data_IF_880243190334
#
_entry.id   IF_880243190334
#
_cell.length_a   1.000
_cell.length_b   1.000
_cell.length_c   1.000
_cell.angle_alpha   90.00
_cell.angle_beta   90.00
_cell.angle_gamma   90.00
#
_symmetry.space_group_name_H-M   'P 1'
#
loop_
_entity.id
_entity.type
_entity.pdbx_description
1 polymer ?
#
# COMPACT_ATOMS: atom_id res chain seq x y z
N UNK A 1 28.91 -43.87 -40.41
CA UNK A 1 29.85 -42.89 -39.66
C UNK A 1 29.37 -41.73 -39.00
N UNK A 2 28.60 -41.59 -37.55
CA UNK A 2 28.35 -40.21 -37.56
C UNK A 2 29.64 -39.36 -36.71
N UNK A 3 29.55 -37.60 -37.91
CA UNK A 3 30.63 -36.79 -37.04
C UNK A 3 30.17 -36.52 -35.72
N UNK A 4 30.95 -36.46 -34.28
CA UNK A 4 31.07 -36.70 -33.33
C UNK A 4 31.46 -34.79 -33.90
N UNK A 5 30.19 -33.88 -33.39
CA UNK A 5 29.94 -32.47 -33.01
C UNK A 5 30.41 -32.15 -31.41
N UNK A 6 31.66 -32.18 -31.10
CA UNK A 6 32.22 -31.94 -29.64
C UNK A 6 31.29 -30.87 -29.11
N UNK A 7 31.08 -30.78 -27.65
CA UNK A 7 30.00 -29.64 -27.30
C UNK A 7 31.16 -28.33 -26.83
N UNK A 8 30.35 -27.49 -27.77
CA UNK A 8 30.98 -26.25 -27.35
C UNK A 8 31.08 -25.57 -25.67
N UNK A 9 31.59 -25.01 -25.12
CA UNK A 9 32.29 -24.48 -23.82
C UNK A 9 31.13 -23.95 -23.15
N UNK A 10 30.50 -24.46 -22.39
CA UNK A 10 28.65 -23.94 -21.60
C UNK A 10 29.42 -22.85 -20.88
N UNK A 11 29.85 -21.20 -21.23
CA UNK A 11 30.02 -20.56 -20.75
C UNK A 11 29.05 -20.13 -19.49
N UNK A 12 29.36 -19.61 -18.39
CA UNK A 12 28.31 -19.53 -17.38
C UNK A 12 27.89 -18.25 -17.88
N UNK A 13 27.02 -18.17 -18.48
CA UNK A 13 26.17 -17.08 -18.64
C UNK A 13 25.35 -16.94 -17.41
N UNK A 14 25.99 -15.84 -16.19
CA UNK A 14 24.62 -14.98 -15.49
C UNK A 14 24.32 -14.42 -15.90
N UNK A 15 22.96 -14.24 -16.35
CA UNK A 15 21.92 -13.79 -17.37
C UNK A 15 21.52 -12.90 -15.53
N UNK A 16 21.62 -11.72 -15.66
CA UNK A 16 21.12 -10.43 -14.63
C UNK A 16 19.71 -9.71 -15.66
N UNK A 17 18.90 -10.16 -14.60
CA UNK A 17 17.62 -9.47 -14.68
C UNK A 17 17.81 -8.73 -13.87
N UNK A 18 17.71 -7.20 -13.88
CA UNK A 18 17.40 -6.01 -12.91
C UNK A 18 15.60 -5.32 -13.30
N UNK A 19 14.90 -5.39 -12.34
CA UNK A 19 13.59 -4.49 -12.49
C UNK A 19 14.25 -3.36 -11.70
N UNK A 20 14.26 -1.84 -12.75
CA UNK A 20 14.47 -1.11 -12.52
C UNK A 20 13.09 -0.06 -12.49
N UNK A 21 12.84 -0.43 -11.47
CA UNK A 21 10.76 0.76 -11.03
C UNK A 21 11.77 1.71 -10.97
N UNK A 22 11.42 2.76 -12.16
CA UNK A 22 12.31 3.89 -11.93
C UNK A 22 11.18 5.09 -11.13
N UNK A 23 11.55 6.08 -10.57
CA UNK A 23 12.01 6.97 -10.59
C UNK A 23 13.14 7.94 -9.83
N UNK A 24 13.36 8.63 -10.47
CA UNK A 24 14.85 9.50 -9.63
C UNK A 24 13.85 10.47 -9.15
N UNK A 25 15.43 11.03 -8.29
CA UNK A 25 14.67 12.43 -7.53
C UNK A 25 15.07 13.49 -8.88
N UNK A 26 14.26 13.96 -9.53
CA UNK A 26 14.54 15.10 -10.27
C UNK A 26 14.53 15.87 -9.35
N UNK A 27 16.18 17.12 -8.91
CA UNK A 27 15.74 18.16 -8.61
C UNK A 27 15.73 19.19 -9.45
N UNK A 28 14.85 20.12 -9.61
CA UNK A 28 14.75 20.81 -10.46
C UNK A 28 15.54 22.21 -10.03
N UNK A 29 16.21 22.91 -10.80
CA UNK A 29 16.79 24.16 -10.21
C UNK A 29 15.91 24.54 -10.41
N UNK A 30 15.98 25.81 -8.49
CA UNK A 30 15.39 26.41 -8.24
C UNK A 30 14.31 27.59 -8.80
N UNK A 31 14.26 27.72 -9.83
CA UNK A 31 14.04 29.26 -10.87
C UNK A 31 12.59 30.18 -10.04
N UNK A 32 12.83 31.23 -10.27
CA UNK A 32 11.55 32.07 -10.20
C UNK A 32 10.35 31.67 -10.63
N UNK A 33 10.47 31.16 -11.69
CA UNK A 33 9.10 30.47 -12.80
C UNK A 33 8.61 29.47 -11.71
N UNK A 34 9.84 28.55 -11.51
CA UNK A 34 8.99 27.62 -10.61
C UNK A 34 8.60 27.67 -9.32
N UNK A 35 9.45 28.26 -8.81
CA UNK A 35 8.93 28.88 -7.26
C UNK A 35 7.67 29.33 -7.36
N UNK A 36 7.03 30.03 -8.71
CA UNK A 36 6.03 31.01 -8.58
C UNK A 36 4.70 29.96 -8.96
N UNK A 37 5.05 29.00 -9.23
CA UNK A 37 4.14 27.80 -9.96
C UNK A 37 3.59 26.80 -8.65
N UNK A 38 4.73 26.82 -7.67
CA UNK A 38 4.85 25.73 -6.63
C UNK A 38 3.98 26.34 -5.32
N UNK A 39 4.25 27.78 -5.31
CA UNK A 39 3.52 28.38 -3.85
C UNK A 39 2.48 28.81 -4.14
N UNK A 40 1.12 28.32 -3.55
CA UNK A 40 0.35 29.32 -4.06
C UNK A 40 -0.50 29.96 -2.24
N UNK A 41 -1.00 31.05 -2.47
CA UNK A 41 -1.45 31.81 -1.25
C UNK A 41 -2.67 32.81 -1.71
N UNK A 42 -3.96 32.72 -0.46
CA UNK A 42 -4.85 33.99 -1.01
C UNK A 42 -4.28 35.21 -0.46
N UNK A 43 -2.74 35.30 -0.40
CA UNK A 43 -2.80 36.83 0.14
C UNK A 43 -1.32 36.72 -1.32
N UNK A 44 -1.70 37.30 -2.36
CA UNK A 44 -0.85 37.60 -3.63
C UNK A 44 0.38 38.69 -2.76
N UNK A 45 0.46 39.50 -1.86
CA UNK A 45 1.03 40.80 -1.47
C UNK A 45 3.05 39.33 -0.73
N UNK A 46 1.89 38.67 0.18
CA UNK A 46 2.67 37.47 0.83
C UNK A 46 3.87 36.28 -0.31
N UNK A 47 2.86 35.89 -1.41
CA UNK A 47 3.65 35.07 -2.20
C UNK A 47 4.47 36.10 -2.79
N UNK A 48 3.93 37.29 -3.11
CA UNK A 48 4.99 38.03 -4.47
C UNK A 48 6.37 38.24 -3.50
N UNK A 49 6.65 38.83 -1.95
CA UNK A 49 7.14 39.23 -1.18
C UNK A 49 8.52 38.16 -0.90
N UNK A 50 7.80 36.64 -0.74
CA UNK A 50 8.96 35.42 -0.48
C UNK A 50 9.07 35.52 -2.27
N UNK A 51 8.85 35.51 -3.17
CA UNK A 51 9.56 35.33 -4.82
C UNK A 51 10.20 36.30 -4.66
N UNK A 52 10.09 37.76 -4.31
CA UNK A 52 11.62 38.57 -4.62
C UNK A 52 12.51 38.23 -3.53
N UNK A 53 12.57 38.27 -2.16
CA UNK A 53 12.85 37.38 -1.23
C UNK A 53 14.16 36.51 -1.89
N UNK A 54 13.79 35.39 -2.33
CA UNK A 54 14.33 34.22 -2.89
C UNK A 54 15.05 34.62 -3.78
N UNK A 55 14.79 35.88 -4.87
CA UNK A 55 15.99 36.38 -5.86
C UNK A 55 16.94 37.42 -5.13
N UNK A 56 16.33 37.89 -4.37
CA UNK A 56 17.75 38.86 -3.37
C UNK A 56 18.90 37.35 -2.98
N UNK A 57 17.80 36.61 -2.05
CA UNK A 57 19.11 35.17 -1.81
C UNK A 57 19.52 34.74 -2.90
N UNK A 58 19.10 34.75 -4.06
CA UNK A 58 20.24 34.71 -5.40
C UNK A 58 20.95 35.10 -6.08
N UNK A 59 20.99 36.49 -5.41
CA UNK A 59 21.98 37.19 -6.32
C UNK A 59 22.73 37.38 -5.18
N UNK A 60 22.49 37.08 -3.62
CA UNK A 60 23.72 37.33 -2.66
C UNK A 60 24.72 36.52 -2.81
N UNK A 61 24.32 35.12 -3.24
CA UNK A 61 25.11 34.29 -2.84
C UNK A 61 25.25 32.98 -4.24
N UNK A 62 25.49 33.98 -5.49
CA UNK A 62 25.60 33.42 -6.95
C UNK A 62 26.13 31.50 -7.24
N UNK A 63 27.04 31.28 -5.70
CA UNK A 63 27.76 30.14 -6.01
C UNK A 63 26.81 29.14 -4.91
N UNK A 64 25.19 29.85 -4.81
CA UNK A 64 24.67 28.57 -3.99
C UNK A 64 23.68 27.84 -4.64
N UNK A 65 24.09 26.37 -4.40
CA UNK A 65 22.78 25.44 -5.31
C UNK A 65 21.65 25.38 -5.02
N UNK A 66 20.96 26.24 -4.99
CA UNK A 66 19.28 25.98 -4.39
C UNK A 66 18.68 24.92 -5.56
N UNK A 67 18.28 23.73 -4.63
CA UNK A 67 17.43 22.61 -5.31
C UNK A 67 16.19 22.56 -4.39
N UNK A 68 15.11 22.11 -4.95
CA UNK A 68 13.52 22.01 -4.66
C UNK A 68 13.57 20.29 -5.34
N UNK A 69 13.15 19.32 -4.37
CA UNK A 69 12.87 18.32 -3.97
C UNK A 69 11.38 18.03 -4.90
N UNK A 70 11.72 17.91 -6.57
CA UNK A 70 10.49 17.20 -7.04
C UNK A 70 9.46 16.66 -6.75
N UNK A 71 9.69 14.89 -5.80
CA UNK A 71 9.33 13.81 -6.12
C UNK A 71 9.90 12.89 -5.12
N UNK A 72 9.89 11.55 -4.51
CA UNK A 72 10.26 10.51 -4.08
C UNK A 72 9.94 9.59 -4.76
N UNK A 73 11.16 8.58 -5.15
CA UNK A 73 10.54 7.23 -5.95
C UNK A 73 11.91 6.25 -5.35
N UNK A 74 11.02 4.86 -5.42
CA UNK A 74 11.87 4.13 -4.32
C UNK A 74 12.25 2.55 -5.56
N UNK A 75 13.70 2.75 -5.48
CA UNK A 75 14.41 1.64 -6.46
C UNK A 75 14.65 0.24 -5.70
N UNK A 76 13.75 -0.58 -6.26
CA UNK A 76 13.95 -1.60 -5.40
C UNK A 76 14.52 -2.99 -6.63
N UNK A 77 15.99 -3.30 -6.43
CA UNK A 77 16.42 -3.89 -7.28
C UNK A 77 16.52 -5.87 -7.20
N UNK A 78 15.79 -6.37 -8.13
CA UNK A 78 16.18 -7.56 -7.97
C UNK A 78 17.05 -8.36 -8.36
N UNK A 79 17.81 -8.91 -8.11
CA UNK A 79 19.29 -9.77 -8.64
C UNK A 79 18.93 -11.40 -8.80
N UNK A 80 19.23 -11.70 -9.18
CA UNK A 80 19.27 -13.52 -9.58
C UNK A 80 20.82 -13.93 -9.84
N UNK A 81 20.89 -15.23 -9.74
CA UNK A 81 22.50 -15.71 -9.65
C UNK A 81 21.80 -16.58 -11.01
N UNK A 82 20.57 -17.37 -11.20
CA UNK A 82 20.78 -18.30 -12.46
C UNK A 82 20.50 -17.96 -13.52
N UNK A 83 19.96 -16.25 -13.78
CA UNK A 83 18.97 -15.73 -14.82
C UNK A 83 18.02 -16.29 -14.75
N UNK A 84 17.17 -14.56 -15.00
CA UNK A 84 15.48 -14.71 -14.54
C UNK A 84 14.44 -14.67 -15.95
N UNK A 85 13.89 -15.76 -16.09
CA UNK A 85 13.10 -15.80 -16.98
C UNK A 85 11.72 -14.96 -17.03
N UNK A 86 11.28 -14.03 -18.20
CA UNK A 86 10.57 -13.01 -17.96
C UNK A 86 9.06 -13.14 -17.17
N UNK A 87 8.70 -14.22 -17.08
CA UNK A 87 7.33 -15.07 -16.66
C UNK A 87 7.87 -15.38 -15.26
N UNK A 88 8.41 -15.37 -14.97
CA UNK A 88 9.33 -15.30 -13.82
C UNK A 88 9.35 -14.40 -12.48
N UNK A 89 8.88 -13.22 -13.36
CA UNK A 89 9.45 -12.19 -12.49
C UNK A 89 8.38 -11.09 -12.17
N UNK A 90 7.26 -11.72 -12.60
CA UNK A 90 5.76 -10.84 -12.21
C UNK A 90 5.24 -11.20 -10.74
N UNK A 91 5.67 -12.36 -10.27
CA UNK A 91 5.36 -12.66 -9.17
C UNK A 91 6.38 -11.54 -7.67
N UNK A 92 7.79 -11.92 -8.16
CA UNK A 92 8.08 -10.94 -7.24
C UNK A 92 8.08 -8.81 -7.38
N UNK A 93 8.03 -8.96 -8.67
CA UNK A 93 7.09 -7.07 -8.85
C UNK A 93 5.71 -7.43 -8.34
N UNK A 94 4.97 -8.13 -8.56
CA UNK A 94 3.66 -7.97 -7.93
C UNK A 94 3.67 -8.39 -6.36
N UNK A 95 4.64 -8.65 -5.75
CA UNK A 95 4.94 -8.98 -4.06
C UNK A 95 5.19 -7.22 -3.68
N UNK A 96 5.73 -6.29 -4.50
CA UNK A 96 6.68 -5.04 -3.65
C UNK A 96 5.41 -4.18 -4.08
N UNK A 97 4.32 -4.34 -5.51
CA UNK A 97 3.46 -3.44 -5.78
C UNK A 97 2.21 -3.90 -4.73
N UNK A 98 2.36 -4.94 -4.12
CA UNK A 98 1.15 -5.72 -3.11
C UNK A 98 1.34 -4.99 -1.36
N UNK A 99 2.68 -5.03 -1.74
CA UNK A 99 2.74 -4.27 -0.24
C UNK A 99 2.93 -2.87 -0.08
N UNK A 100 3.55 -2.11 -0.82
CA UNK A 100 3.22 -0.74 -0.96
C UNK A 100 1.50 -0.38 -1.35
N UNK A 101 1.05 -1.33 -1.49
CA UNK A 101 -0.39 -0.83 -1.66
C UNK A 101 -0.88 -1.25 -0.11
N UNK A 102 -0.71 -1.69 0.48
CA UNK A 102 -0.69 -2.00 2.02
C UNK A 102 -0.11 -0.89 2.86
N UNK A 103 1.02 -0.48 2.22
CA UNK A 103 1.83 0.67 3.43
C UNK A 103 1.25 1.70 3.00
N UNK A 104 0.14 2.02 1.69
CA UNK A 104 0.00 3.33 1.11
C UNK A 104 -1.65 3.01 1.49
N UNK A 105 -2.34 2.39 1.83
CA UNK A 105 -3.95 1.79 1.79
C UNK A 105 -4.22 2.92 0.56
N UNK A 106 -3.82 2.76 -0.92
CA UNK A 106 -3.71 2.86 -1.92
C UNK A 106 -3.46 2.01 -3.35
N UNK A 107 -4.14 1.90 -4.15
CA UNK A 107 -3.58 1.14 -4.95
C UNK A 107 -2.35 1.82 -6.09
N UNK A 108 -1.13 0.77 -5.88
CA UNK A 108 -0.08 0.60 -6.43
C UNK A 108 0.15 -0.31 -7.44
N UNK A 109 0.77 0.01 -8.86
CA UNK A 109 0.77 -0.59 -9.65
C UNK A 109 2.36 -0.39 -10.45
N UNK A 110 2.78 -1.46 -11.00
CA UNK A 110 4.42 -0.98 -11.41
C UNK A 110 3.89 -0.80 -13.02
N UNK A 111 4.56 0.57 -13.83
CA UNK A 111 4.01 0.85 -14.57
C UNK A 111 5.28 0.82 -15.75
N UNK A 112 6.55 0.50 -15.21
CA UNK A 112 7.00 0.03 -15.96
C UNK A 112 8.11 -0.58 -15.13
N UNK A 113 9.36 -1.37 -15.45
CA UNK A 113 10.54 -2.45 -15.29
C UNK A 113 11.69 -2.35 -16.06
N UNK A 114 12.49 -2.08 -15.95
CA UNK A 114 13.94 -2.33 -16.63
C UNK A 114 14.82 -3.58 -16.76
N UNK A 115 14.40 -4.56 -17.51
CA UNK A 115 15.68 -5.86 -17.59
C UNK A 115 17.06 -5.21 -18.16
N UNK A 116 17.66 -5.08 -17.83
CA UNK A 116 19.39 -5.38 -18.10
C UNK A 116 20.08 -6.98 -18.63
N UNK A 117 20.31 -6.91 -19.29
CA UNK A 117 20.80 -8.13 -20.40
C UNK A 117 21.85 -7.39 -19.99
N UNK A 118 23.32 -8.28 -19.73
CA UNK A 118 24.70 -8.52 -19.86
C UNK A 118 24.83 -8.94 -21.26
N UNK A 119 25.96 -8.54 -22.10
CA UNK A 119 26.65 -8.85 -22.97
C UNK A 119 28.31 -8.62 -22.76
N UNK A 120 29.14 -10.01 -23.91
CA UNK A 120 30.34 -9.60 -24.13
C UNK A 120 30.93 -8.29 -23.68
N UNK A 121 30.45 -7.76 -24.71
CA UNK A 121 30.66 -6.05 -25.38
C UNK A 121 30.11 -4.85 -24.84
N UNK A 122 28.98 -4.99 -23.58
CA UNK A 122 28.46 -4.69 -22.72
C UNK A 122 27.15 -4.51 -22.22
N UNK A 123 26.26 -3.67 -21.77
CA UNK A 123 24.97 -3.82 -21.36
C UNK A 123 23.72 -3.49 -21.93
N UNK A 124 22.85 -4.29 -21.85
CA UNK A 124 21.44 -3.38 -23.11
C UNK A 124 20.34 -3.59 -22.22
N UNK A 125 19.36 -2.57 -22.06
CA UNK A 125 18.07 -2.30 -21.19
C UNK A 125 17.18 -2.98 -21.94
N UNK A 126 16.17 -4.09 -21.83
CA UNK A 126 14.61 -3.76 -22.16
C UNK A 126 13.52 -3.11 -21.43
N UNK A 127 13.08 -2.41 -21.71
CA UNK A 127 12.09 -1.84 -21.11
C UNK A 127 10.85 -2.70 -21.12
N UNK A 128 9.73 -3.32 -19.97
CA UNK A 128 8.80 -3.77 -20.10
C UNK A 128 7.72 -3.08 -19.45
N UNK A 129 6.53 -3.18 -20.41
CA UNK A 129 5.44 -2.56 -20.08
C UNK A 129 4.44 -3.63 -19.46
N UNK A 130 4.03 -4.02 -18.59
CA UNK A 130 3.06 -4.92 -17.84
C UNK A 130 1.51 -4.62 -18.52
N UNK A 131 1.04 -5.63 -18.87
CA UNK A 131 -0.46 -4.58 -19.47
C UNK A 131 -1.38 -5.34 -18.12
N UNK A 132 -2.67 -3.85 -18.36
CA UNK A 132 -2.87 -4.22 -17.22
C UNK A 132 -4.27 -3.60 -17.44
N UNK A 133 -5.62 -4.53 -16.85
CA UNK A 133 -6.85 -3.68 -17.28
C UNK A 133 -7.80 -3.06 -15.60
N UNK A 134 -7.78 -2.11 -15.95
CA UNK A 134 -7.92 -1.00 -14.82
C UNK A 134 -8.73 -0.49 -14.77
N UNK A 135 -10.08 0.13 -13.74
CA UNK A 135 -10.79 1.15 -13.90
C UNK A 135 -10.11 2.68 -14.36
N UNK A 136 -10.71 3.07 -14.90
CA UNK A 136 -10.51 5.10 -14.65
C UNK A 136 -10.39 5.64 -13.35
N UNK A 137 -10.95 4.94 -12.43
CA UNK A 137 -11.19 5.87 -11.13
C UNK A 137 -10.01 5.82 -10.27
N UNK A 138 -9.22 3.86 -10.30
CA UNK A 138 -8.81 3.32 -9.64
C UNK A 138 -7.50 4.01 -10.18
N UNK A 139 -6.77 4.61 -11.65
CA UNK A 139 -5.89 4.93 -12.22
C UNK A 139 -5.76 6.21 -11.40
N UNK A 140 -6.75 7.16 -11.41
CA UNK A 140 -7.36 8.45 -11.00
C UNK A 140 -6.66 8.20 -9.40
N UNK A 141 -7.04 7.37 -8.79
CA UNK A 141 -6.41 7.38 -7.21
C UNK A 141 -5.12 6.65 -7.25
N UNK A 142 -4.52 5.92 -8.00
CA UNK A 142 -3.42 5.52 -8.33
C UNK A 142 -2.33 6.38 -8.64
N UNK A 143 -2.38 7.72 -9.15
CA UNK A 143 -2.28 8.91 -9.87
C UNK A 143 -2.24 9.69 -8.79
N UNK A 144 -2.99 9.97 -7.94
CA UNK A 144 -3.16 10.89 -6.73
C UNK A 144 -1.88 10.89 -5.88
N UNK A 145 -1.22 12.32 -5.87
CA UNK A 145 -0.03 12.54 -4.52
C UNK A 145 -0.72 12.52 -3.25
N UNK A 146 0.08 11.67 -3.07
CA UNK A 146 0.46 10.93 -1.20
C UNK A 146 1.64 11.94 -1.01
N UNK A 147 1.36 13.09 -0.09
CA UNK A 147 2.05 13.57 0.48
C UNK A 147 2.85 12.65 1.70
N UNK A 148 4.43 12.12 1.44
CA UNK A 148 4.83 11.13 2.25
C UNK A 148 5.23 11.66 3.49
N UNK A 149 5.43 12.74 4.20
CA UNK A 149 5.23 13.60 5.52
C UNK A 149 4.34 13.57 5.88
N UNK A 150 2.87 12.80 5.66
CA UNK A 150 1.82 12.47 5.88
C UNK A 150 1.37 11.09 6.37
N UNK A 151 2.15 11.13 5.56
CA UNK A 151 1.84 9.09 5.64
C UNK A 151 2.10 8.51 6.77
N UNK A 152 1.74 8.17 8.32
CA UNK A 152 1.48 7.23 9.32
C UNK A 152 2.66 6.84 9.65
N UNK A 153 3.40 5.63 8.46
CA UNK A 153 4.35 4.79 8.35
C UNK A 153 4.50 5.24 6.90
N UNK A 154 6.43 5.39 7.37
CA UNK A 154 6.77 6.23 6.17
C UNK A 154 8.50 5.29 6.38
N UNK A 155 9.72 5.81 5.33
CA UNK A 155 10.99 4.77 5.21
C UNK A 155 11.92 5.31 6.64
N UNK A 156 11.07 6.86 7.15
CA UNK A 156 11.82 7.05 8.69
C UNK A 156 11.55 6.71 9.97
N UNK A 157 10.49 5.94 9.54
CA UNK A 157 10.01 5.26 10.62
C UNK A 157 9.96 4.23 10.92
N UNK A 158 10.12 3.20 9.79
CA UNK A 158 9.92 1.65 9.68
C UNK A 158 11.37 1.04 8.82
N UNK A 159 11.99 0.13 9.38
CA UNK A 159 13.43 -1.02 8.56
C UNK A 159 12.39 -1.11 7.38
N UNK A 160 12.44 -0.55 6.25
CA UNK A 160 11.92 -1.01 4.79
C UNK A 160 12.53 -2.30 4.96
N UNK A 161 13.77 -2.79 5.08
CA UNK A 161 14.80 -3.96 4.38
C UNK A 161 13.99 -5.21 5.54
N UNK A 162 13.60 -4.96 6.75
CA UNK A 162 13.40 -6.21 7.32
C UNK A 162 11.73 -6.30 6.92
N UNK A 163 11.04 -5.24 6.87
CA UNK A 163 9.26 -5.30 6.08
C UNK A 163 9.58 -5.83 5.06
N UNK A 164 10.63 -6.08 4.19
CA UNK A 164 10.48 -6.59 3.05
C UNK A 164 11.23 -7.92 2.85
N UNK A 165 12.43 -7.89 3.58
CA UNK A 165 12.67 -9.62 3.92
C UNK A 165 11.69 -10.56 4.45
N UNK A 166 10.43 -9.70 5.67
CA UNK A 166 9.53 -10.44 6.01
C UNK A 166 8.35 -11.00 5.50
N UNK A 167 8.33 -9.87 4.60
CA UNK A 167 7.17 -9.38 3.30
C UNK A 167 7.77 -11.14 2.13
N UNK A 168 8.50 -11.31 1.57
CA UNK A 168 9.01 -12.07 0.89
C UNK A 168 9.38 -13.49 1.90
N UNK A 169 9.21 -13.36 3.09
CA UNK A 169 9.37 -15.07 3.75
C UNK A 169 7.90 -15.14 3.43
N UNK A 170 7.13 -14.54 3.82
CA UNK A 170 5.57 -14.79 4.10
C UNK A 170 4.91 -16.08 3.43
N UNK A 171 5.28 -17.41 3.02
CA UNK A 171 4.79 -18.52 2.37
C UNK A 171 3.22 -18.16 2.18
N UNK A 172 2.21 -17.54 2.97
CA UNK A 172 0.70 -17.71 3.28
C UNK A 172 -0.16 -16.52 2.20
N UNK A 173 0.93 -15.85 1.68
CA UNK A 173 -0.10 -14.64 1.15
C UNK A 173 -0.83 -14.64 0.56
N UNK A 174 -1.91 -16.22 -0.24
CA UNK A 174 -2.95 -16.37 -0.84
C UNK A 174 -3.66 -15.88 0.39
N UNK A 175 -4.09 -15.98 1.43
CA UNK A 175 -4.85 -15.83 2.40
C UNK A 175 -5.42 -14.64 2.88
N UNK A 176 -4.10 -13.29 2.35
CA UNK A 176 -4.75 -12.47 1.91
C UNK A 176 -4.93 -11.95 1.23
N UNK A 177 -4.79 -12.49 -0.43
CA UNK A 177 -4.62 -11.63 -1.58
C UNK A 177 -6.05 -11.03 -1.70
N UNK A 178 -7.20 -11.80 -1.57
CA UNK A 178 -8.48 -10.62 -1.90
C UNK A 178 -8.67 -9.16 -0.86
N UNK A 179 -7.91 -9.13 0.34
CA UNK A 179 -7.51 -7.82 0.89
C UNK A 179 -7.00 -7.04 0.24
N UNK A 180 -5.23 -7.15 -0.20
CA UNK A 180 -4.47 -7.12 -1.22
C UNK A 180 -5.71 -6.35 -2.70
N UNK A 181 -6.41 -7.21 -3.28
CA UNK A 181 -6.92 -7.05 -4.30
C UNK A 181 -8.36 -5.96 -4.08
N UNK A 182 -8.26 -5.95 -3.18
CA UNK A 182 -9.75 -4.94 -2.33
C UNK A 182 -8.90 -3.42 -2.20
N UNK A 183 -8.03 -3.14 -2.27
CA UNK A 183 -6.90 -1.99 -2.00
C UNK A 183 -6.60 -2.09 -3.43
N UNK A 184 -6.06 -2.77 -4.05
CA UNK A 184 -5.97 -2.41 -5.28
C UNK A 184 -6.81 -1.63 -6.79
N UNK A 185 -7.90 -2.20 -6.29
CA UNK A 185 -8.87 -2.58 -7.69
C UNK A 185 -10.03 -1.43 -6.28
N UNK A 186 -9.68 -0.27 -5.71
CA UNK A 186 -10.34 0.62 -5.19
C UNK A 186 -11.35 1.48 -6.28
N UNK A 187 -11.69 2.31 -6.00
CA UNK A 187 -12.46 2.90 -7.20
C UNK A 187 -13.06 4.52 -6.24
N UNK A 188 -12.51 4.52 -4.87
CA UNK A 188 -13.12 5.58 -4.12
C UNK A 188 -14.80 5.37 -3.86
N UNK A 189 -15.11 5.25 -4.53
CA UNK A 189 -16.64 5.16 -4.55
C UNK A 189 -16.72 3.42 -4.32
N UNK A 190 -18.41 3.48 -3.48
CA UNK A 190 -18.50 2.26 -2.66
C UNK A 190 -20.30 2.49 -2.85
N UNK A 191 -20.45 0.91 -3.58
CA UNK A 191 -22.25 0.77 -3.04
C UNK A 191 -22.09 -0.08 -2.29
N UNK A 192 -24.00 -0.16 -1.77
CA UNK A 192 -24.16 -1.05 -0.75
C UNK A 192 -23.92 -2.41 -1.22
N UNK A 193 -24.33 -2.87 -2.03
CA UNK A 193 -23.63 -4.40 -2.31
C UNK A 193 -22.10 -4.86 -2.37
N UNK A 194 -21.07 -3.90 -2.32
CA UNK A 194 -19.79 -3.97 -1.86
C UNK A 194 -19.58 -3.84 -0.81
N UNK A 195 -20.14 -2.83 0.04
CA UNK A 195 -19.60 -2.95 1.30
C UNK A 195 -20.60 -4.10 2.18
N UNK A 196 -21.82 -4.67 1.86
CA UNK A 196 -22.13 -6.19 2.65
C UNK A 196 -20.90 -6.95 1.52
N UNK A 197 -20.11 -7.18 0.48
CA UNK A 197 -19.27 -8.30 0.57
C UNK A 197 -18.08 -7.84 1.28
N UNK A 198 -17.68 -6.85 1.82
CA UNK A 198 -16.34 -6.71 2.22
C UNK A 198 -16.64 -6.80 3.53
N UNK A 199 -17.57 -6.43 4.49
CA UNK A 199 -18.03 -6.94 5.88
C UNK A 199 -17.63 -8.59 5.82
N UNK A 200 -18.23 -9.16 4.82
CA UNK A 200 -18.38 -10.76 4.98
C UNK A 200 -17.23 -11.17 4.86
N UNK A 201 -16.18 -10.70 3.72
CA UNK A 201 -15.26 -11.16 3.08
C UNK A 201 -13.95 -10.87 4.85
N UNK A 202 -13.86 -9.29 4.85
CA UNK A 202 -12.97 -9.20 5.81
C UNK A 202 -13.53 -10.18 7.14
N UNK A 203 -14.68 -9.89 8.01
CA UNK A 203 -15.03 -11.37 9.10
C UNK A 203 -14.78 -12.55 8.91
N UNK A 204 -14.82 -13.03 7.49
CA UNK A 204 -14.25 -14.31 7.30
C UNK A 204 -12.54 -14.38 7.33
N UNK A 205 -12.09 -13.30 7.04
CA UNK A 205 -10.73 -13.09 7.28
C UNK A 205 -10.30 -13.07 8.89
N UNK A 206 -11.32 -12.52 9.85
CA UNK A 206 -10.72 -12.03 10.75
C UNK A 206 -10.44 -13.71 11.85
N UNK A 207 -11.89 -14.53 11.27
CA UNK A 207 -12.12 -16.05 11.56
C UNK A 207 -10.34 -16.52 11.40
N UNK A 208 -9.86 -16.25 10.26
CA UNK A 208 -8.74 -17.34 9.59
C UNK A 208 -7.59 -16.49 10.73
N UNK A 209 -7.13 -15.17 10.76
CA UNK A 209 -6.16 -14.66 12.08
C UNK A 209 -6.69 -15.29 13.21
N UNK A 210 -8.14 -15.22 13.94
CA UNK A 210 -8.02 -15.81 15.64
C UNK A 210 -7.71 -17.22 15.62
N UNK A 211 -8.17 -18.20 14.10
CA UNK A 211 -7.21 -19.59 14.07
C UNK A 211 -5.61 -19.67 14.04
N UNK A 212 -5.34 -18.53 13.08
CA UNK A 212 -3.88 -18.28 12.98
C UNK A 212 -3.12 -18.15 14.59
N UNK A 213 -3.84 -17.74 15.39
CA UNK A 213 -3.11 -16.64 16.86
C UNK A 213 -3.52 -18.14 18.03
N UNK A 214 -4.55 -19.62 17.09
CA UNK A 214 -4.21 -20.27 17.83
C UNK A 214 -5.96 -20.41 19.04
N UNK A 215 -6.84 -19.18 18.53
CA UNK A 215 -7.67 -18.76 19.37
C UNK A 215 -9.03 -19.36 18.81
N UNK A 216 -9.53 -20.97 18.95
CA UNK A 216 -9.92 -21.83 18.23
C UNK A 216 -11.84 -21.48 19.25
N UNK A 217 -12.05 -20.89 20.32
CA UNK A 217 -13.08 -20.95 20.63
C UNK A 217 -14.35 -19.66 19.72
N UNK A 218 -14.98 -20.53 19.26
CA UNK A 218 -16.50 -19.85 18.19
C UNK A 218 -16.78 -18.03 18.99
N UNK A 219 -17.00 -18.11 19.99
CA UNK A 219 -17.08 -17.03 20.90
C UNK A 219 -16.64 -15.84 21.20
N UNK A 220 -15.19 -15.85 20.14
CA UNK A 220 -14.12 -14.48 20.82
C UNK A 220 -13.33 -15.05 19.49
N UNK A 221 -13.98 -15.43 18.15
CA UNK A 221 -13.64 -15.40 16.51
C UNK A 221 -13.86 -14.17 16.08
N UNK A 222 -14.45 -13.21 16.20
CA UNK A 222 -13.72 -11.51 16.25
C UNK A 222 -13.11 -11.00 16.93
N UNK A 223 -13.65 -11.43 18.39
CA UNK A 223 -13.15 -10.32 19.63
C UNK A 223 -12.04 -10.29 19.65
N UNK A 224 -11.11 -11.30 19.65
CA UNK A 224 -9.46 -11.41 19.62
C UNK A 224 -8.66 -10.72 19.08
N UNK A 225 -8.95 -11.26 17.31
CA UNK A 225 -8.57 -10.63 16.35
C UNK A 225 -8.46 -8.65 16.27
N UNK A 226 -9.92 -8.15 16.58
CA UNK A 226 -10.00 -6.83 17.05
C UNK A 226 -9.31 -6.41 18.11
N UNK A 227 -9.08 -6.49 19.44
CA UNK A 227 -8.76 -6.31 20.28
C UNK A 227 -7.31 -6.45 20.45
N UNK A 228 -6.63 -7.29 19.74
CA UNK A 228 -5.23 -7.51 19.52
C UNK A 228 -4.55 -6.46 18.66
N UNK A 229 -5.76 -6.10 17.25
CA UNK A 229 -4.96 -5.64 15.90
C UNK A 229 -5.64 -4.13 15.77
N UNK A 230 -6.60 -3.82 16.13
CA UNK A 230 -7.57 -2.81 15.91
C UNK A 230 -6.77 -1.82 17.47
N UNK A 231 -6.61 -0.22 16.73
CA UNK A 231 -6.74 0.52 17.78
C UNK A 231 -7.75 0.52 18.75
N UNK A 232 -7.52 0.82 20.31
CA UNK A 232 -8.24 1.01 20.96
C UNK A 232 -9.89 2.32 20.78
N UNK A 233 -9.04 3.32 20.41
CA UNK A 233 -9.63 4.84 20.01
C UNK A 233 -10.74 4.18 19.07
N UNK A 234 -9.97 3.84 18.05
CA UNK A 234 -10.96 3.26 16.85
C UNK A 234 -12.09 2.41 17.65
N UNK A 235 -12.18 1.36 18.42
CA UNK A 235 -12.89 -0.07 18.87
C UNK A 235 -13.65 1.22 19.82
N UNK A 236 -13.12 1.73 20.78
CA UNK A 236 -14.37 3.00 21.52
C UNK A 236 -15.08 3.60 20.80
N UNK A 237 -14.66 4.31 19.47
CA UNK A 237 -15.84 5.05 18.38
C UNK A 237 -16.76 4.43 18.47
N UNK A 238 -16.22 3.50 17.79
CA UNK A 238 -17.58 2.00 17.19
C UNK A 238 -18.18 2.01 17.96
N UNK A 239 -17.81 1.15 19.48
CA UNK A 239 -18.93 0.93 20.57
C UNK A 239 -19.50 2.00 21.39
N UNK A 240 -19.17 2.94 21.20
CA UNK A 240 -20.13 4.15 21.66
C UNK A 240 -21.07 4.83 20.33
N UNK A 241 -20.43 4.57 19.26
CA UNK A 241 -21.48 5.18 18.32
C UNK A 241 -22.72 4.49 17.74
N UNK A 242 -22.74 3.24 18.19
CA UNK A 242 -23.66 2.29 17.81
C UNK A 242 -24.33 2.07 19.15
N UNK A 243 -23.68 2.09 20.49
CA UNK A 243 -24.09 1.37 21.76
C UNK A 243 -24.46 -0.09 21.69
N UNK A 244 -23.12 -0.51 21.49
CA UNK A 244 -22.75 -1.96 21.67
C UNK A 244 -21.91 -2.20 22.55
N UNK A 245 -22.09 -3.28 23.66
CA UNK A 245 -21.20 -3.73 24.67
C UNK A 245 -20.11 -4.76 24.18
N UNK A 246 -20.05 -5.67 22.80
CA UNK A 246 -19.38 -6.67 22.58
C UNK A 246 -19.68 -6.10 20.98
N UNK A 247 -18.27 -5.79 20.41
CA UNK A 247 -18.01 -5.87 19.15
C UNK A 247 -18.17 -7.20 18.29
N UNK A 248 -17.58 -7.68 18.71
CA UNK A 248 -17.56 -9.39 17.99
C UNK A 248 -18.94 -9.31 17.97
N UNK A 249 -20.23 -9.88 19.06
CA UNK A 249 -20.96 -10.00 18.96
C UNK A 249 -21.97 -9.21 17.62
N UNK A 250 -21.80 -8.13 17.85
CA UNK A 250 -22.44 -7.24 16.98
C UNK A 250 -21.94 -7.30 15.67
N UNK A 251 -20.78 -7.62 15.51
CA UNK A 251 -20.25 -8.28 13.43
C UNK A 251 -20.43 -9.03 13.56
N UNK A 252 -20.23 -10.70 14.28
CA UNK A 252 -21.35 -11.72 14.24
C UNK A 252 -22.59 -11.47 13.42
N UNK A 253 -23.36 -10.56 14.11
CA UNK A 253 -24.57 -10.91 13.52
C UNK A 253 -25.10 -9.63 12.59
N UNK A 254 -24.30 -8.69 12.18
CA UNK A 254 -24.60 -8.06 11.24
C UNK A 254 -24.29 -8.75 9.96
N UNK A 255 -22.35 -9.97 9.74
CA UNK A 255 -22.30 -10.95 8.97
C UNK A 255 -23.35 -11.57 8.72
N UNK A 256 -23.89 -12.34 9.83
CA UNK A 256 -25.37 -13.09 9.45
C UNK A 256 -26.15 -12.82 9.22
N UNK A 257 -27.02 -11.44 9.51
CA UNK A 257 -27.94 -10.55 8.55
C UNK A 257 -27.53 -10.39 7.20
N UNK A 258 -26.31 -10.07 6.73
CA UNK A 258 -25.72 -10.00 5.29
C UNK A 258 -26.43 -10.99 4.85
N UNK A 259 -25.61 -12.52 5.11
CA UNK A 259 -25.40 -13.55 4.14
C UNK A 259 -26.85 -14.55 4.44
N UNK A 260 -27.30 -14.63 5.55
CA UNK A 260 -28.80 -15.38 5.61
C UNK A 260 -30.13 -14.41 5.45
N UNK A 261 -30.61 -14.44 3.93
CA UNK A 261 -31.69 -14.22 3.63
C UNK A 261 -32.89 -14.19 4.65
N UNK A 262 -33.16 -15.06 5.13
CA UNK A 262 -34.34 -15.52 6.24
C UNK A 262 -33.98 -14.95 7.27
N UNK A 263 -32.92 -14.39 7.73
CA UNK A 263 -32.74 -13.68 8.76
C UNK A 263 -33.35 -12.12 9.40
N UNK A 264 -33.90 -11.78 10.39
CA UNK A 264 -34.58 -10.36 10.50
C UNK A 264 -33.59 -9.70 10.09
N UNK A 265 -33.50 -8.48 9.80
CA UNK A 265 -32.28 -7.63 9.10
C UNK A 265 -32.61 -6.27 10.73
N UNK A 266 -32.06 -6.53 11.68
CA UNK A 266 -32.62 -5.67 12.72
C UNK A 266 -30.84 -4.47 12.96
N UNK A 267 -29.89 -5.00 12.81
CA UNK A 267 -29.01 -4.01 12.52
C UNK A 267 -28.73 -3.32 11.07
N UNK A 268 -29.33 -4.27 10.61
CA UNK A 268 -28.62 -3.27 8.68
C UNK A 268 -29.97 -2.60 8.55
N UNK A 269 -31.08 -2.34 8.92
CA UNK A 269 -31.84 -1.41 8.76
C UNK A 269 -31.42 -0.43 9.89
N UNK A 270 -30.83 0.03 11.03
CA UNK A 270 -30.07 0.82 11.79
C UNK A 270 -29.30 1.45 10.90
N UNK A 271 -28.56 0.99 10.33
CA UNK A 271 -27.04 1.18 9.61
C UNK A 271 -27.38 1.63 8.50
N UNK A 272 -27.09 3.06 8.65
CA UNK A 272 -26.47 4.08 6.94
C UNK A 272 -25.49 3.00 5.69
N UNK A 273 -25.58 3.25 4.79
CA UNK A 273 -24.48 2.62 3.90
C UNK A 273 -22.75 3.46 4.07
N UNK A 274 -23.07 4.68 4.96
CA UNK A 274 -21.96 4.81 5.55
C UNK A 274 -21.44 4.75 7.14
N UNK A 275 -22.36 4.33 7.89
CA UNK A 275 -21.83 3.33 8.61
C UNK A 275 -21.54 1.83 8.36
N UNK A 276 -21.57 1.17 7.52
CA UNK A 276 -21.68 0.07 6.70
C UNK A 276 -20.00 0.25 6.39
N UNK A 277 -19.88 1.15 5.55
CA UNK A 277 -18.08 1.66 5.19
C UNK A 277 -17.40 1.69 6.49
N UNK A 278 -17.69 2.61 7.15
CA UNK A 278 -16.85 2.82 8.33
C UNK A 278 -16.71 1.35 9.15
N UNK A 279 -17.69 0.38 9.37
CA UNK A 279 -17.10 -0.91 9.81
C UNK A 279 -16.51 -1.84 8.90
N UNK A 280 -16.68 -1.50 7.41
CA UNK A 280 -16.23 -2.26 6.90
C UNK A 280 -14.23 -1.99 7.02
N UNK A 281 -14.10 -0.52 7.05
CA UNK A 281 -12.76 0.05 6.85
C UNK A 281 -12.65 -0.32 8.15
N UNK A 282 -12.82 -0.78 9.00
CA UNK A 282 -12.40 -0.97 10.70
C UNK A 282 -11.99 -2.49 10.63
N UNK A 283 -12.62 -3.19 10.04
CA UNK A 283 -12.47 -5.34 9.93
C UNK A 283 -11.02 -5.21 8.91
N UNK A 284 -11.29 -4.10 7.52
CA UNK A 284 -10.12 -4.02 6.98
C UNK A 284 -9.08 -3.78 7.47
N UNK A 285 -8.82 -2.71 8.36
CA UNK A 285 -7.86 -2.20 9.36
C UNK A 285 -7.39 -3.00 10.30
N UNK A 286 -8.02 -3.97 10.60
CA UNK A 286 -8.07 -4.68 11.77
C UNK A 286 -6.74 -6.18 11.21
N UNK A 287 -7.07 -6.10 10.03
CA UNK A 287 -6.28 -7.48 9.19
C UNK A 287 -5.37 -6.70 8.44
N UNK A 288 -4.72 -5.69 8.28
CA UNK A 288 -3.99 -5.13 7.68
C UNK A 288 -2.96 -4.87 9.20
N UNK A 289 -3.71 -4.66 10.33
CA UNK A 289 -2.71 -4.36 11.82
C UNK A 289 -2.12 -5.59 11.67
N UNK A 290 -2.77 -7.05 11.56
CA UNK A 290 -2.46 -8.00 11.70
C UNK A 290 -1.32 -8.52 11.34
N UNK A 291 -1.22 -8.39 9.57
CA UNK A 291 -0.13 -8.47 8.64
C UNK A 291 0.72 -7.61 8.97
N UNK A 292 0.75 -6.45 9.32
CA UNK A 292 1.86 -5.16 10.00
C UNK A 292 2.63 -5.62 10.99
N UNK A 293 1.82 -6.35 12.54
CA UNK A 293 2.64 -6.77 13.17
C UNK A 293 3.68 -8.29 12.86
N UNK A 294 3.24 -8.88 12.19
CA UNK A 294 4.31 -9.90 11.00
C UNK A 294 4.95 -9.53 10.30
N UNK A 295 4.61 -8.22 9.43
CA UNK A 295 6.36 -7.77 9.06
C UNK A 295 7.28 -6.85 10.20
N UNK A 296 6.80 -7.03 11.37
CA UNK A 296 7.77 -6.49 12.64
C UNK A 296 7.57 -5.17 12.72
N UNK A 297 6.34 -4.04 12.01
CA UNK A 297 5.64 -3.13 12.25
C UNK A 297 5.42 -2.41 13.76
N UNK A 298 5.59 -1.75 14.58
CA UNK A 298 5.97 -1.19 15.46
C UNK A 298 3.89 -0.91 15.79
N UNK A 299 3.60 -1.39 16.68
CA UNK A 299 2.25 -1.27 17.29
C UNK A 299 1.94 0.22 17.63
N UNK A 300 2.40 1.45 17.84
CA UNK A 300 2.25 2.63 17.82
C UNK A 300 2.07 3.13 16.43
N UNK A 301 3.10 2.93 15.88
CA UNK A 301 2.69 2.64 14.18
C UNK A 301 1.91 2.57 13.34
N UNK A 302 0.99 1.60 14.09
CA UNK A 302 0.24 0.74 13.40
C UNK A 302 -1.48 1.02 13.49
N UNK A 303 -1.29 1.58 14.86
CA UNK A 303 -2.28 2.51 15.34
C UNK A 303 -2.63 4.09 14.93
N UNK A 304 -1.53 4.69 14.46
CA UNK A 304 -1.09 5.81 13.91
C UNK A 304 -1.82 5.77 12.81
N UNK A 305 -1.25 4.97 11.79
CA UNK A 305 -2.07 4.32 10.24
C UNK A 305 -3.26 4.02 10.09
N UNK A 306 -3.84 2.88 11.12
CA UNK A 306 -5.22 2.70 11.55
C UNK A 306 -6.55 4.06 11.38
N UNK A 307 -5.62 4.95 12.66
CA UNK A 307 -6.05 6.10 13.15
C UNK A 307 -6.22 7.49 11.84
N UNK A 308 -5.03 7.54 11.14
CA UNK A 308 -5.20 8.09 10.04
C UNK A 308 -6.22 8.04 8.90
N UNK A 309 -5.95 6.78 8.62
CA UNK A 309 -7.58 6.54 7.53
C UNK A 309 -8.63 6.45 8.19
N UNK A 310 -8.88 5.85 9.26
CA UNK A 310 -10.46 6.24 9.85
C UNK A 310 -10.83 7.64 9.86
N UNK A 311 -9.96 8.49 9.58
CA UNK A 311 -10.07 9.71 9.43
C UNK A 311 -10.29 10.62 10.85
N UNK A 312 -9.10 9.98 11.72
CA UNK A 312 -9.20 10.88 13.42
C UNK A 312 -7.76 11.99 13.04
N UNK A 313 -8.65 12.75 13.49
CA UNK A 313 -7.16 14.01 13.65
C UNK A 313 -5.81 13.65 14.45
N UNK A 314 -4.74 13.36 14.47
CA UNK A 314 -3.93 12.83 14.88
C UNK A 314 -2.84 13.95 15.67
N UNK A 315 -2.64 14.41 16.54
CA UNK A 315 -2.45 15.93 17.16
C UNK A 315 -1.13 15.74 17.51
#
# INVERSE_FOLDING_TARGET
>A
MPRNRAPLPRCSRQRRAYVQVKSFPKFSFCSKSLLSALIYSDNKDAKNSLIDSYIDIEKQFPDADFKIKDDIFYQIILKSEKGIRLGSIHEPINKISDLLSLLLFSPVFIDEFLLEKKYKNGVSNVCVYPMMLLDKRTIDLALKENHHHIMPINFSNIDFSLILTNWFAQEKKSNYSALIDSIKHETGLKVKYEVHNEIVMYATQLEFVSIEEGENKSKNKYVHSIKKYLSERIIFCILKKFNIDDIGIFISDLRNEIVHIGKPKKILHQLSVYDLMKISLALKLTIIGFIFEKLSINKQLIYKYQEHFMGFKTN
#
